data_IF_853610408466
#
_entry.id   IF_853610408466
#
_cell.length_a   1.000
_cell.length_b   1.000
_cell.length_c   1.000
_cell.angle_alpha   90.00
_cell.angle_beta   90.00
_cell.angle_gamma   90.00
#
_symmetry.space_group_name_H-M   'P 1'
#
loop_
_entity.id
_entity.type
_entity.pdbx_description
1 polymer ?
#
# COMPACT_ATOMS: atom_id res chain seq x y z
N UNK A 1 -4.58 -14.60 0.89
CA UNK A 1 -4.60 -13.34 0.28
C UNK A 1 -4.78 -11.76 1.08
N UNK A 2 -3.80 -10.73 0.72
CA UNK A 2 -3.97 -9.75 1.38
C UNK A 2 -4.88 -8.70 0.70
N UNK A 3 -5.65 -7.88 1.40
CA UNK A 3 -6.40 -7.12 0.01
C UNK A 3 -6.56 -5.64 0.64
N UNK A 4 -6.04 -4.83 0.14
CA UNK A 4 -6.33 -3.29 0.27
C UNK A 4 -7.77 -2.55 -0.35
N UNK A 5 -8.40 -2.03 0.16
CA UNK A 5 -9.60 -1.17 -0.31
C UNK A 5 -9.43 0.18 0.02
N UNK A 6 -9.57 1.50 -0.78
CA UNK A 6 -9.90 2.74 -0.74
C UNK A 6 -11.49 2.82 -0.62
N UNK A 7 -11.73 3.98 0.45
CA UNK A 7 -12.74 4.41 1.01
C UNK A 7 -12.27 5.74 0.68
N UNK A 8 -13.48 6.67 -0.09
CA UNK A 8 -13.51 7.68 0.10
C UNK A 8 -15.00 8.19 0.16
N UNK A 9 -15.13 9.47 1.23
CA UNK A 9 -15.77 10.57 0.93
C UNK A 9 -15.89 11.79 0.67
N UNK A 10 -16.05 12.60 0.19
CA UNK A 10 -16.57 13.72 -0.45
C UNK A 10 -17.31 14.88 0.73
N UNK A 11 -17.10 15.69 0.65
CA UNK A 11 -17.57 16.98 1.53
C UNK A 11 -17.98 18.15 0.64
N UNK A 12 -19.07 18.02 0.50
CA UNK A 12 -19.45 19.31 -0.51
C UNK A 12 -19.99 20.64 0.19
N UNK A 13 -20.17 21.80 -0.66
CA UNK A 13 -20.74 22.74 -0.41
C UNK A 13 -21.97 22.78 -0.88
N UNK A 14 -23.10 22.90 -0.21
CA UNK A 14 -24.57 22.64 -0.97
C UNK A 14 -25.51 24.15 -0.20
N UNK A 15 -26.57 24.36 -1.53
CA UNK A 15 -27.12 25.60 -1.12
C UNK A 15 -27.45 25.94 0.12
N UNK A 16 -27.62 24.68 0.75
CA UNK A 16 -28.61 24.68 2.44
C UNK A 16 -27.56 24.62 3.47
N UNK A 17 -26.36 24.85 3.06
CA UNK A 17 -25.40 24.79 4.27
C UNK A 17 -23.96 23.70 3.75
N UNK A 18 -22.73 24.01 4.17
CA UNK A 18 -21.54 22.77 4.09
C UNK A 18 -21.59 21.61 5.04
N UNK A 19 -21.36 20.72 4.46
CA UNK A 19 -21.36 19.50 5.08
C UNK A 19 -20.15 19.57 5.68
N UNK A 20 -20.13 18.50 6.46
CA UNK A 20 -19.02 18.47 7.62
C UNK A 20 -18.90 17.32 8.04
N UNK A 21 -17.04 16.92 8.07
CA UNK A 21 -17.17 15.50 8.78
C UNK A 21 -16.71 15.80 10.19
N UNK A 22 -17.12 14.68 11.21
CA UNK A 22 -16.99 14.67 12.43
C UNK A 22 -17.45 13.42 13.15
N UNK A 23 -16.78 13.77 14.24
CA UNK A 23 -17.38 12.57 15.25
C UNK A 23 -18.36 12.55 15.96
N UNK A 24 -19.08 13.50 15.88
CA UNK A 24 -20.55 13.84 16.49
C UNK A 24 -21.81 13.42 15.45
N UNK A 25 -22.03 12.63 15.53
CA UNK A 25 -22.85 11.87 14.60
C UNK A 25 -24.68 11.54 15.38
N UNK A 26 -25.76 12.07 15.20
CA UNK A 26 -26.72 12.21 15.73
C UNK A 26 -27.33 11.15 15.46
N UNK A 27 -27.96 10.09 16.49
CA UNK A 27 -28.56 9.08 16.49
C UNK A 27 -27.97 7.69 16.48
N UNK A 28 -26.10 7.46 16.57
CA UNK A 28 -25.55 6.46 16.72
C UNK A 28 -25.19 6.05 18.14
N UNK A 29 -24.77 4.81 18.50
CA UNK A 29 -24.24 4.57 19.47
C UNK A 29 -22.78 4.77 19.33
N UNK A 30 -22.25 5.34 21.20
CA UNK A 30 -20.67 5.08 21.12
C UNK A 30 -19.78 4.59 21.02
N UNK A 31 -20.00 3.37 20.42
CA UNK A 31 -19.68 2.39 20.22
C UNK A 31 -19.18 2.14 18.90
N UNK A 32 -20.08 2.64 17.72
CA UNK A 32 -19.63 2.53 16.39
C UNK A 32 -18.67 3.89 16.22
N UNK A 33 -18.83 4.62 17.02
CA UNK A 33 -17.82 6.14 16.90
C UNK A 33 -16.41 6.37 17.49
N UNK A 34 -16.40 5.31 18.26
CA UNK A 34 -15.38 5.36 19.59
C UNK A 34 -13.74 5.37 19.03
N UNK A 35 -13.56 4.74 18.07
CA UNK A 35 -12.67 4.44 16.90
C UNK A 35 -12.08 5.96 15.86
N UNK A 36 -13.45 6.82 15.37
CA UNK A 36 -13.02 8.12 15.22
C UNK A 36 -12.19 8.92 15.42
N UNK A 37 -11.50 9.88 14.83
CA UNK A 37 -10.67 11.48 15.43
C UNK A 37 -11.63 12.18 15.50
N UNK A 38 -10.99 13.37 15.58
CA UNK A 38 -11.77 14.74 15.80
C UNK A 38 -12.33 15.16 14.32
N UNK A 39 -11.44 14.97 13.17
CA UNK A 39 -12.42 14.72 11.96
C UNK A 39 -13.10 13.68 11.18
N UNK A 40 -13.66 13.06 12.42
CA UNK A 40 -14.56 12.04 12.25
C UNK A 40 -13.78 11.17 11.20
N UNK A 41 -12.68 10.96 11.06
CA UNK A 41 -12.45 10.11 10.54
C UNK A 41 -11.53 8.79 11.05
N UNK A 42 -11.62 7.12 11.13
CA UNK A 42 -11.24 6.29 11.87
C UNK A 42 -10.07 6.53 12.02
N UNK A 43 -9.14 6.21 13.23
CA UNK A 43 -8.07 5.97 13.52
C UNK A 43 -7.20 4.80 12.45
N UNK A 44 -5.66 5.16 12.39
CA UNK A 44 -4.70 4.14 11.93
C UNK A 44 -4.68 3.17 12.76
N UNK A 45 -4.62 1.97 12.48
CA UNK A 45 -4.70 0.78 13.39
C UNK A 45 -5.86 0.26 13.69
N UNK A 46 -6.73 1.14 13.43
CA UNK A 46 -8.32 0.26 14.16
C UNK A 46 -8.97 -0.67 13.30
N UNK A 47 -9.26 -1.39 14.38
CA UNK A 47 -9.98 -2.48 13.98
C UNK A 47 -11.49 -2.44 13.12
N UNK A 48 -12.02 -2.56 11.71
CA UNK A 48 -13.24 -2.23 11.01
C UNK A 48 -14.22 -3.59 11.29
N UNK A 49 -15.34 -3.70 11.76
CA UNK A 49 -16.34 -4.73 10.84
C UNK A 49 -17.53 -4.13 10.77
N UNK A 50 -18.52 -5.06 10.60
CA UNK A 50 -19.79 -4.61 10.49
C UNK A 50 -20.72 -3.33 10.77
N UNK A 51 -20.92 -2.50 10.02
CA UNK A 51 -22.00 -1.33 10.89
C UNK A 51 -20.91 -0.49 11.35
N UNK A 52 -19.60 -0.39 11.44
CA UNK A 52 -19.03 0.59 11.96
C UNK A 52 -18.76 1.56 11.21
N UNK A 53 -18.62 2.96 11.48
CA UNK A 53 -18.47 3.97 10.79
C UNK A 53 -16.83 4.09 10.24
N UNK A 54 -16.71 4.41 8.93
CA UNK A 54 -15.21 4.52 8.70
C UNK A 54 -15.01 6.07 8.67
N UNK A 55 -15.67 7.07 8.03
CA UNK A 55 -16.21 8.25 7.94
C UNK A 55 -17.07 8.97 8.13
N UNK A 56 -17.46 9.56 9.38
CA UNK A 56 -18.33 10.66 10.02
C UNK A 56 -18.68 11.82 8.96
N UNK A 57 -19.49 11.89 8.72
CA UNK A 57 -20.09 13.26 7.69
C UNK A 57 -21.73 13.20 8.29
N UNK A 58 -21.75 14.82 8.83
CA UNK A 58 -23.35 15.34 8.44
C UNK A 58 -23.99 16.23 7.42
N UNK A 59 -25.15 16.41 7.15
CA UNK A 59 -25.48 17.09 6.21
C UNK A 59 -26.21 17.61 6.48
N UNK A 60 -26.39 19.51 6.18
CA UNK A 60 -27.67 20.11 6.84
C UNK A 60 -29.11 19.71 6.14
N UNK A 61 -29.97 19.44 6.99
CA UNK A 61 -31.55 19.56 6.66
C UNK A 61 -32.08 20.62 5.93
N UNK A 62 -32.85 20.71 5.03
CA UNK A 62 -33.66 22.26 4.76
C UNK A 62 -34.59 22.26 5.35
N UNK A 63 -34.79 23.67 6.02
CA UNK A 63 -35.77 24.40 6.75
C UNK A 63 -37.19 23.42 6.34
N UNK A 64 -38.02 22.98 7.52
CA UNK A 64 -38.77 22.45 7.52
C UNK A 64 -39.38 22.70 8.84
N UNK A 65 -40.62 22.95 8.82
CA UNK A 65 -40.95 23.54 10.07
C UNK A 65 -41.00 22.03 11.33
N UNK A 66 -40.04 22.10 12.70
CA UNK A 66 -39.68 20.94 13.22
C UNK A 66 -40.72 20.06 13.85
N UNK A 67 -41.06 18.88 13.39
CA UNK A 67 -42.18 17.72 14.24
C UNK A 67 -42.02 17.86 15.62
N UNK A 68 -43.29 17.67 16.05
CA UNK A 68 -43.10 17.34 17.72
C UNK A 68 -41.94 16.36 18.45
N UNK A 69 -41.56 15.61 17.90
CA UNK A 69 -40.16 14.74 17.92
C UNK A 69 -39.21 15.46 17.80
N UNK A 70 -38.66 15.87 16.77
CA UNK A 70 -37.25 16.59 16.41
C UNK A 70 -37.01 17.97 17.74
N UNK A 71 -38.72 18.73 18.11
CA UNK A 71 -38.34 19.37 18.98
C UNK A 71 -37.71 18.97 20.51
N UNK A 72 -38.22 18.01 20.37
CA UNK A 72 -38.07 16.99 21.94
C UNK A 72 -36.39 16.25 21.76
N UNK A 73 -35.50 15.98 20.27
CA UNK A 73 -34.78 15.47 20.50
C UNK A 73 -33.83 16.73 20.35
N UNK A 74 -34.00 17.88 19.87
CA UNK A 74 -33.42 19.03 20.05
C UNK A 74 -32.96 19.72 21.40
N UNK A 75 -34.61 19.58 22.22
CA UNK A 75 -33.98 19.78 23.90
C UNK A 75 -33.42 18.48 24.35
N UNK A 76 -32.84 17.81 24.17
CA UNK A 76 -32.11 16.41 24.66
C UNK A 76 -31.05 16.02 24.61
N UNK A 77 -30.35 16.56 22.84
CA UNK A 77 -29.55 16.69 22.62
C UNK A 77 -28.72 17.70 21.42
N UNK A 78 -29.64 18.88 22.53
CA UNK A 78 -29.03 19.84 21.73
C UNK A 78 -29.54 20.45 20.07
N UNK A 79 -29.13 21.64 20.06
CA UNK A 79 -30.09 22.45 18.86
C UNK A 79 -29.26 21.36 17.29
N UNK A 80 -28.20 20.82 17.07
CA UNK A 80 -27.52 20.34 16.16
C UNK A 80 -28.58 18.90 15.67
N UNK A 81 -28.86 18.41 16.71
CA UNK A 81 -29.70 16.89 16.17
C UNK A 81 -30.62 16.88 15.65
N UNK A 82 -31.41 17.70 15.46
CA UNK A 82 -32.76 18.35 15.17
C UNK A 82 -31.97 18.87 13.23
N UNK A 83 -31.68 19.33 13.09
CA UNK A 83 -30.75 20.46 11.69
C UNK A 83 -30.07 19.27 10.79
N UNK A 84 -29.69 18.41 11.26
CA UNK A 84 -28.57 17.45 10.54
C UNK A 84 -28.65 16.36 10.12
N UNK A 85 -28.64 15.90 8.90
CA UNK A 85 -28.63 14.12 8.79
C UNK A 85 -27.29 13.67 8.77
N UNK A 86 -27.25 12.27 9.38
CA UNK A 86 -26.38 11.50 9.07
C UNK A 86 -26.10 10.76 7.43
N UNK A 87 -24.91 11.01 6.98
CA UNK A 87 -24.42 10.85 6.35
C UNK A 87 -22.97 10.20 5.88
N UNK A 88 -22.70 9.44 6.79
CA UNK A 88 -21.35 8.71 7.34
C UNK A 88 -21.68 7.84 6.34
N UNK A 89 -20.20 7.23 5.77
CA UNK A 89 -19.81 6.47 5.26
C UNK A 89 -19.57 4.79 6.19
N UNK A 90 -20.33 4.06 6.05
CA UNK A 90 -20.52 3.09 7.17
C UNK A 90 -19.74 1.55 6.78
N UNK A 91 -19.23 0.85 7.38
CA UNK A 91 -18.47 -0.41 6.50
C UNK A 91 -19.90 -1.05 6.54
N UNK A 92 -19.04 -2.20 5.44
CA UNK A 92 -20.53 -2.95 4.48
C UNK A 92 -20.35 -4.18 5.30
N UNK A 93 -21.51 -5.12 5.23
CA UNK A 93 -21.74 -6.37 5.93
C UNK A 93 -20.13 -7.45 5.55
N UNK A 94 -19.34 -7.43 4.47
CA UNK A 94 -18.40 -8.24 4.07
C UNK A 94 -16.84 -7.39 4.29
N UNK A 95 -17.27 -6.36 5.05
CA UNK A 95 -15.82 -5.36 5.90
C UNK A 95 -15.81 -6.19 6.80
N UNK A 96 -14.36 -6.68 6.83
CA UNK A 96 -13.55 -6.73 8.13
C UNK A 96 -11.87 -6.56 8.17
N UNK A 97 -11.40 -5.90 8.71
CA UNK A 97 -10.22 -5.33 8.31
C UNK A 97 -9.77 -4.57 9.52
N UNK A 98 -8.07 -4.04 9.09
CA UNK A 98 -7.61 -2.92 10.07
C UNK A 98 -7.10 -1.68 8.59
N UNK A 99 -7.35 -0.54 9.43
CA UNK A 99 -6.86 0.69 9.04
C UNK A 99 -5.41 0.95 9.06
N UNK A 100 -5.08 0.98 7.94
CA UNK A 100 -3.45 1.34 7.19
C UNK A 100 -2.98 2.69 7.30
N UNK A 101 -4.16 3.51 6.48
CA UNK A 101 -3.70 4.54 6.51
C UNK A 101 -4.81 5.76 5.75
N UNK A 102 -4.66 6.99 6.18
CA UNK A 102 -5.54 7.67 6.47
C UNK A 102 -5.34 9.06 5.73
N UNK A 103 -6.28 9.41 4.74
CA UNK A 103 -5.48 10.84 3.85
C UNK A 103 -6.96 11.69 4.06
N UNK A 104 -6.40 13.11 4.70
CA UNK A 104 -7.52 14.52 4.57
C UNK A 104 -6.94 15.59 3.42
N UNK A 105 -7.91 15.25 2.50
CA UNK A 105 -7.08 16.47 1.17
C UNK A 105 -8.71 17.90 1.85
N UNK A 106 -7.99 18.99 1.89
CA UNK A 106 -8.46 19.81 2.00
C UNK A 106 -8.67 21.12 1.64
N UNK A 107 -9.69 22.23 1.25
CA UNK A 107 -9.16 23.87 0.68
C UNK A 107 -8.91 24.23 1.73
N UNK A 108 -7.83 25.22 1.44
CA UNK A 108 -7.97 26.35 3.09
C UNK A 108 -9.38 27.42 2.63
N UNK A 109 -9.80 27.46 3.84
CA UNK A 109 -10.77 28.72 3.63
C UNK A 109 -9.82 29.98 4.21
N UNK A 110 -10.03 31.05 3.53
CA UNK A 110 -8.88 32.20 2.92
C UNK A 110 -9.53 33.09 4.02
N UNK A 111 -9.86 32.46 5.23
CA UNK A 111 -10.11 33.41 6.81
C UNK A 111 -8.71 33.97 7.37
N UNK A 112 -8.73 35.11 7.80
CA UNK A 112 -7.52 35.57 8.57
C UNK A 112 -6.72 34.63 9.40
N UNK A 113 -7.40 34.15 10.29
CA UNK A 113 -7.27 32.63 11.28
C UNK A 113 -6.58 31.80 10.68
N UNK A 114 -7.24 31.22 9.58
CA UNK A 114 -6.75 30.04 9.19
C UNK A 114 -5.27 30.50 8.29
N UNK A 115 -5.31 31.79 7.57
CA UNK A 115 -4.17 31.99 7.51
C UNK A 115 -2.69 32.15 8.35
N UNK A 116 -3.03 32.32 9.60
CA UNK A 116 -1.96 32.87 10.64
C UNK A 116 -1.28 31.39 10.97
N UNK A 117 -2.63 30.19 11.10
CA UNK A 117 -2.38 28.82 11.43
C UNK A 117 -1.67 28.33 10.12
N UNK A 118 -1.90 28.25 8.93
CA UNK A 118 -1.18 27.88 8.02
C UNK A 118 0.43 28.69 7.91
N UNK A 119 0.53 30.13 8.29
CA UNK A 119 2.22 29.90 8.63
C UNK A 119 2.63 29.65 9.71
N UNK A 120 1.99 29.49 10.63
CA UNK A 120 2.58 28.69 12.00
C UNK A 120 3.05 27.44 11.86
N UNK A 121 2.20 26.50 10.74
CA UNK A 121 2.66 25.20 10.60
C UNK A 121 3.75 25.07 8.96
N UNK A 122 3.79 26.30 8.38
CA UNK A 122 5.22 26.57 7.57
C UNK A 122 6.20 26.92 8.22
N UNK A 123 6.12 27.51 9.17
CA UNK A 123 7.69 27.69 10.03
C UNK A 123 8.08 26.33 11.04
N UNK A 124 7.20 25.89 11.37
CA UNK A 124 7.30 24.25 11.98
C UNK A 124 7.83 23.43 10.90
N UNK A 125 7.06 23.09 9.69
CA UNK A 125 7.68 22.65 8.52
C UNK A 125 9.04 22.68 8.11
N UNK A 126 9.55 24.33 7.85
CA UNK A 126 11.20 24.76 7.67
C UNK A 126 12.30 24.19 8.92
N UNK A 127 11.45 24.17 10.64
CA UNK A 127 12.01 23.53 11.35
C UNK A 127 12.77 22.11 11.15
N UNK A 128 11.52 21.68 10.55
CA UNK A 128 11.82 19.53 10.30
C UNK A 128 12.82 19.64 9.28
N UNK A 129 12.09 20.25 8.52
CA UNK A 129 13.44 20.85 6.98
C UNK A 129 14.92 20.88 7.52
N UNK A 130 15.22 22.02 8.29
CA UNK A 130 16.62 22.62 8.66
C UNK A 130 16.87 21.01 9.49
N UNK A 131 16.57 20.85 10.32
CA UNK A 131 16.84 19.29 11.59
C UNK A 131 17.16 17.84 10.00
N UNK A 132 16.18 17.77 8.49
CA UNK A 132 16.81 16.82 8.38
C UNK A 132 17.68 17.08 7.33
N UNK A 133 18.24 17.83 7.49
CA UNK A 133 19.29 18.08 6.26
C UNK A 133 20.52 18.36 7.37
N UNK A 134 20.25 18.62 8.66
CA UNK A 134 21.58 18.84 9.24
C UNK A 134 22.03 17.30 9.74
N UNK A 135 21.06 16.29 9.59
CA UNK A 135 20.68 15.01 9.67
C UNK A 135 21.68 14.43 8.80
N UNK A 136 21.42 15.09 7.31
CA UNK A 136 22.19 14.05 6.28
C UNK A 136 23.51 14.46 6.16
N UNK A 137 23.73 15.89 6.57
CA UNK A 137 24.75 16.70 6.28
C UNK A 137 25.85 15.65 7.46
N UNK A 138 25.31 15.58 8.61
CA UNK A 138 26.36 15.23 9.98
C UNK A 138 26.95 13.99 9.17
N UNK A 139 25.91 13.05 8.49
CA UNK A 139 26.03 11.45 8.16
C UNK A 139 27.13 11.54 6.96
N UNK A 140 26.99 12.59 6.27
CA UNK A 140 27.94 12.48 4.63
C UNK A 140 29.25 12.83 5.43
N UNK A 141 29.67 14.04 6.77
CA UNK A 141 30.55 14.47 7.36
C UNK A 141 30.94 13.47 7.74
N UNK A 142 30.59 12.63 8.59
CA UNK A 142 31.59 11.42 9.39
C UNK A 142 31.72 10.55 8.33
N UNK A 143 31.16 10.05 7.46
CA UNK A 143 31.65 9.21 6.73
C UNK A 143 33.02 9.45 5.69
N UNK A 144 32.90 10.91 4.90
CA UNK A 144 34.01 11.82 4.82
C UNK A 144 35.27 11.96 5.40
N UNK A 145 34.62 11.82 6.85
CA UNK A 145 35.89 11.48 7.93
C UNK A 145 36.50 10.81 7.48
N UNK A 146 35.63 9.62 7.64
CA UNK A 146 36.36 7.59 8.01
C UNK A 146 37.33 8.05 6.53
N UNK A 147 36.55 8.23 5.33
CA UNK A 147 37.32 7.85 4.00
C UNK A 147 39.11 8.25 4.29
N UNK A 148 38.86 9.93 4.54
CA UNK A 148 39.74 10.46 4.32
C UNK A 148 41.03 10.96 5.32
N UNK A 149 40.83 10.53 6.38
CA UNK A 149 41.52 10.08 7.54
C UNK A 149 42.90 9.51 7.41
N UNK A 150 43.80 10.98 7.56
CA UNK A 150 45.30 10.24 7.37
C UNK A 150 45.64 10.99 5.88
N UNK A 151 44.79 11.32 5.13
CA UNK A 151 45.15 11.42 3.72
C UNK A 151 45.44 12.78 3.29
N UNK A 152 46.25 13.59 2.23
CA UNK A 152 46.20 14.65 1.81
C UNK A 152 46.16 15.30 0.88
N UNK A 153 45.11 16.62 0.58
CA UNK A 153 44.54 16.84 -0.80
C UNK A 153 45.32 17.27 -2.10
N UNK A 154 44.74 16.55 -2.92
CA UNK A 154 45.54 17.08 -4.41
C UNK A 154 44.76 18.53 -4.69
N UNK A 155 43.84 19.03 -4.25
CA UNK A 155 43.20 20.22 -4.50
C UNK A 155 41.77 19.74 -4.72
N UNK A 156 40.98 20.54 -3.91
CA UNK A 156 39.67 20.34 -4.13
C UNK A 156 38.75 21.27 -4.68
N UNK A 157 38.61 21.58 -6.18
CA UNK A 157 38.13 22.90 -6.74
C UNK A 157 36.64 22.87 -7.24
N UNK A 158 35.88 23.89 -6.65
CA UNK A 158 34.67 24.16 -7.55
C UNK A 158 34.72 24.46 -9.11
N UNK A 159 33.46 24.31 -9.63
CA UNK A 159 33.35 24.08 -11.07
C UNK A 159 33.96 25.67 -11.94
N UNK A 160 34.08 26.67 -10.93
CA UNK A 160 34.63 27.78 -11.23
C UNK A 160 35.81 28.11 -11.28
N UNK A 161 36.54 26.87 -11.00
CA UNK A 161 38.36 27.37 -10.50
C UNK A 161 38.51 27.45 -9.24
N UNK A 162 38.09 28.09 -8.72
CA UNK A 162 38.67 28.44 -7.25
C UNK A 162 38.98 26.86 -6.67
N UNK A 163 40.13 26.78 -5.84
CA UNK A 163 40.54 25.91 -4.44
C UNK A 163 39.38 26.18 -3.42
N UNK A 164 38.91 25.35 -3.14
CA UNK A 164 38.11 25.50 -1.79
C UNK A 164 38.76 24.22 -0.74
N UNK A 165 39.94 23.37 -1.18
CA UNK A 165 40.86 22.89 -0.22
C UNK A 165 41.93 22.64 -0.95
N UNK A 166 43.10 23.73 -0.68
CA UNK A 166 44.61 23.22 -1.05
C UNK A 166 45.15 22.18 -1.30
N UNK A 167 45.92 21.85 -1.87
CA UNK A 167 46.58 20.71 -2.40
C UNK A 167 47.71 20.91 -1.13
N UNK A 168 48.22 19.52 -0.40
CA UNK A 168 48.73 19.52 0.41
C UNK A 168 48.37 19.63 1.80
N UNK A 169 46.80 19.92 1.81
CA UNK A 169 46.18 19.59 3.26
C UNK A 169 46.09 18.71 3.80
N UNK A 170 45.88 18.55 5.05
CA UNK A 170 45.77 16.96 5.42
C UNK A 170 43.65 17.49 5.71
N UNK A 171 43.10 16.09 5.07
CA UNK A 171 41.84 16.19 5.68
C UNK A 171 41.25 16.21 7.06
N UNK A 172 40.51 16.78 8.06
CA UNK A 172 40.43 16.86 9.00
C UNK A 172 38.69 17.41 8.91
N UNK A 173 37.94 17.02 9.82
CA UNK A 173 36.56 17.37 10.06
C UNK A 173 35.90 18.63 9.86
N UNK A 174 36.95 19.61 10.44
CA UNK A 174 36.74 21.10 10.14
C UNK A 174 36.97 21.50 9.17
N UNK A 175 37.76 21.04 8.89
CA UNK A 175 38.55 21.55 7.00
C UNK A 175 37.17 21.28 6.08
N UNK A 176 36.90 19.69 6.66
CA UNK A 176 35.58 19.11 5.34
C UNK A 176 33.96 20.06 6.11
N UNK A 177 34.02 20.65 7.02
CA UNK A 177 32.64 20.85 7.28
C UNK A 177 32.99 22.11 6.60
N UNK A 178 33.85 23.26 7.15
CA UNK A 178 33.76 24.39 7.03
C UNK A 178 34.10 25.02 5.53
N UNK A 179 34.56 24.09 4.57
CA UNK A 179 35.11 24.18 2.81
C UNK A 179 33.79 23.75 2.58
N UNK A 180 33.24 22.32 2.87
CA UNK A 180 31.79 22.03 2.17
C UNK A 180 30.59 22.76 2.22
N UNK A 181 30.30 23.13 3.55
CA UNK A 181 29.25 23.64 4.36
C UNK A 181 29.47 25.01 4.96
N UNK A 182 29.68 25.82 4.11
CA UNK A 182 29.87 27.38 4.55
C UNK A 182 28.68 28.09 5.42
N UNK A 183 28.90 28.68 6.19
CA UNK A 183 27.93 29.55 6.75
C UNK A 183 26.90 30.12 5.52
N UNK A 184 27.70 30.65 4.52
CA UNK A 184 27.16 31.46 3.43
C UNK A 184 27.69 30.99 2.12
N UNK A 185 26.83 30.82 0.97
CA UNK A 185 27.49 30.12 -0.06
C UNK A 185 28.02 31.38 -0.90
N UNK A 186 29.15 31.56 -1.29
CA UNK A 186 29.41 32.49 -2.19
C UNK A 186 29.10 32.81 -3.32
N UNK A 187 28.80 31.81 -4.37
CA UNK A 187 28.23 31.39 -5.46
C UNK A 187 26.74 31.69 -5.86
N UNK A 188 25.98 31.54 -4.53
CA UNK A 188 24.41 31.61 -3.91
C UNK A 188 23.81 32.69 -3.49
N UNK A 189 22.51 33.42 -3.73
CA UNK A 189 22.14 34.55 -3.12
C UNK A 189 21.47 33.49 -2.41
N UNK A 190 21.33 34.55 -0.98
CA UNK A 190 20.69 33.78 0.06
C UNK A 190 19.28 33.96 -0.05
N UNK A 191 18.60 34.66 -0.75
CA UNK A 191 16.97 34.79 -1.13
C UNK A 191 16.73 33.73 -1.86
N UNK A 192 17.71 32.84 -2.16
CA UNK A 192 17.16 31.46 -3.38
C UNK A 192 16.99 30.43 -2.15
N UNK A 193 17.71 30.42 -1.06
CA UNK A 193 17.10 29.31 0.13
C UNK A 193 16.03 29.37 0.93
N UNK A 194 15.62 28.40 1.21
CA UNK A 194 14.34 28.16 2.13
C UNK A 194 14.82 28.19 3.79
N UNK A 195 16.26 27.76 3.95
CA UNK A 195 16.50 27.81 5.18
C UNK A 195 18.02 28.07 5.01
N UNK A 196 18.82 28.15 6.48
CA UNK A 196 20.46 28.48 6.27
C UNK A 196 20.92 27.65 6.05
N UNK A 197 20.72 26.11 6.18
CA UNK A 197 20.92 24.82 6.38
C UNK A 197 21.45 23.98 4.94
N UNK A 198 20.29 25.08 3.79
CA UNK A 198 20.76 24.57 2.56
C UNK A 198 21.94 25.23 1.95
N UNK A 199 22.91 26.18 2.27
CA UNK A 199 23.95 26.40 2.02
C UNK A 199 24.79 25.47 2.19
N UNK A 200 25.41 25.26 0.89
CA UNK A 200 26.61 23.85 0.94
C UNK A 200 27.28 24.64 -0.81
N UNK A 201 28.75 23.69 -0.79
CA UNK A 201 29.43 23.36 -1.79
C UNK A 201 29.44 22.68 -2.87
N UNK A 202 28.58 21.68 -2.26
CA UNK A 202 28.97 19.75 -2.15
C UNK A 202 28.51 19.42 -3.58
N UNK A 203 27.48 20.44 -4.21
CA UNK A 203 27.21 19.93 -5.63
C UNK A 203 27.57 20.72 -6.48
N UNK A 204 28.15 21.86 -6.70
CA UNK A 204 29.64 22.80 -7.50
C UNK A 204 30.67 22.39 -7.19
N UNK A 205 30.91 21.14 -7.00
CA UNK A 205 32.61 20.80 -6.68
C UNK A 205 32.78 20.06 -7.72
N UNK A 206 34.25 19.92 -8.00
CA UNK A 206 34.95 18.76 -8.86
C UNK A 206 34.92 17.46 -8.29
N UNK A 207 34.53 16.39 -8.22
CA UNK A 207 34.82 15.35 -7.48
C UNK A 207 35.73 14.64 -7.86
N UNK A 208 36.51 14.46 -9.17
CA UNK A 208 37.59 14.27 -9.69
C UNK A 208 39.01 14.24 -8.50
N UNK A 209 39.30 13.93 -8.31
CA UNK A 209 41.36 13.53 -7.88
C UNK A 209 41.75 14.58 -6.46
N UNK A 210 41.12 13.75 -5.59
CA UNK A 210 40.26 14.74 -4.34
C UNK A 210 42.11 13.84 -3.43
N UNK A 211 42.43 12.66 -3.67
CA UNK A 211 43.28 12.36 -3.30
C UNK A 211 43.90 11.28 -4.16
N UNK A 212 45.43 11.05 -4.02
CA UNK A 212 46.08 9.82 -5.22
C UNK A 212 45.49 8.80 -5.53
N UNK A 213 44.67 8.19 -4.34
CA UNK A 213 43.81 6.72 -4.30
C UNK A 213 42.93 6.66 -5.06
N UNK A 214 42.87 6.57 -6.64
CA UNK A 214 41.60 6.55 -7.25
C UNK A 214 40.13 5.37 -6.89
N UNK A 215 40.94 4.48 -5.82
CA UNK A 215 39.44 3.43 -5.20
C UNK A 215 38.51 4.80 -4.44
N UNK A 216 39.50 5.44 -3.24
CA UNK A 216 39.05 6.60 -2.41
C UNK A 216 38.60 7.70 -3.01
N UNK A 217 38.58 8.03 -4.46
CA UNK A 217 38.18 9.23 -5.33
C UNK A 217 36.63 8.55 -5.85
N UNK A 218 36.48 6.76 -5.94
CA UNK A 218 35.04 6.47 -6.52
C UNK A 218 34.17 6.40 -5.68
N UNK A 219 34.89 6.10 -4.09
CA UNK A 219 34.16 6.04 -2.76
C UNK A 219 33.08 7.24 -2.61
N UNK A 220 33.93 8.68 -2.89
CA UNK A 220 33.37 9.83 -2.59
C UNK A 220 32.56 10.69 -3.80
N UNK A 221 32.79 9.98 -5.37
CA UNK A 221 31.72 10.34 -5.79
C UNK A 221 30.35 9.72 -5.37
N UNK A 222 30.42 8.33 -5.13
CA UNK A 222 29.62 7.81 -4.97
C UNK A 222 28.50 8.50 -3.41
N UNK A 223 29.35 8.76 -2.68
CA UNK A 223 28.75 9.16 -1.36
C UNK A 223 28.24 11.02 -1.83
N UNK A 224 28.29 11.84 -2.07
CA UNK A 224 28.40 12.73 -2.72
C UNK A 224 27.13 12.57 -3.34
N UNK A 225 26.99 11.32 -4.35
CA UNK A 225 25.79 11.28 -5.62
C UNK A 225 24.58 11.14 -4.73
N UNK A 226 24.95 9.84 -3.56
CA UNK A 226 23.99 9.39 -2.51
C UNK A 226 23.61 10.94 -1.27
N UNK A 227 24.24 11.54 -1.06
CA UNK A 227 23.86 12.77 -0.46
C UNK A 227 22.99 13.42 -0.95
N UNK A 228 23.28 13.70 -2.49
CA UNK A 228 23.03 15.29 -3.20
C UNK A 228 21.24 14.11 -3.71
N UNK A 229 20.90 13.54 -3.94
CA UNK A 229 19.79 12.19 -4.34
C UNK A 229 18.91 12.46 -2.86
N UNK A 230 19.36 12.48 -1.38
CA UNK A 230 18.82 12.20 -0.15
C UNK A 230 18.39 13.65 -0.54
N UNK A 231 19.21 15.03 -0.39
CA UNK A 231 19.04 16.46 -0.46
C UNK A 231 17.91 16.55 -1.13
N UNK A 232 18.34 16.55 -2.60
CA UNK A 232 16.39 16.33 -2.93
C UNK A 232 15.50 15.65 -3.35
N UNK A 233 15.77 14.39 -2.56
CA UNK A 233 14.21 13.74 -1.59
C UNK A 233 14.01 15.15 -0.50
N UNK A 234 14.44 15.21 0.28
CA UNK A 234 13.92 15.76 0.99
C UNK A 234 13.30 17.71 0.60
N UNK A 235 14.49 18.54 -0.08
CA UNK A 235 13.91 19.30 -0.63
C UNK A 235 12.22 19.36 -1.36
N UNK A 236 12.86 17.98 -1.92
CA UNK A 236 11.28 17.34 -3.01
C UNK A 236 9.75 17.81 -1.83
N UNK A 237 10.35 17.11 -1.25
CA UNK A 237 9.10 16.59 -0.23
C UNK A 237 8.58 18.17 0.95
N UNK A 238 9.51 18.78 1.02
CA UNK A 238 9.21 20.08 1.42
C UNK A 238 8.76 21.11 1.43
N UNK A 239 8.89 21.21 -0.34
CA UNK A 239 8.27 22.14 -1.44
C UNK A 239 6.93 21.64 -2.02
N UNK A 240 6.79 20.28 -1.56
CA UNK A 240 5.43 19.41 -1.55
C UNK A 240 4.62 19.79 -0.85
N UNK A 241 5.10 19.79 0.84
CA UNK A 241 4.07 20.25 1.95
C UNK A 241 3.80 21.10 2.29
N UNK A 242 5.00 21.99 1.48
CA UNK A 242 4.83 23.66 1.53
C UNK A 242 3.79 24.05 0.63
N UNK A 243 3.50 23.67 -0.14
CA UNK A 243 2.56 24.27 -1.33
C UNK A 243 1.03 23.31 -0.99
N UNK A 244 1.44 22.80 0.02
CA UNK A 244 -0.30 21.79 0.08
C UNK A 244 -0.90 22.63 1.18
N UNK A 245 0.17 23.13 2.11
CA UNK A 245 -0.04 24.28 3.30
C UNK A 245 -0.62 25.49 2.80
N UNK A 246 0.42 25.88 1.59
CA UNK A 246 -0.12 27.71 1.33
C UNK A 246 -0.91 27.81 -0.18
N UNK A 247 -1.08 26.47 -0.76
CA UNK A 247 -2.31 26.90 -1.78
C UNK A 247 -3.55 26.00 -1.41
N UNK A 248 -3.33 24.74 -0.77
CA UNK A 248 -4.36 23.70 -0.49
C UNK A 248 -3.80 22.46 -1.18
N UNK A 249 -5.08 21.65 -1.62
CA UNK A 249 -5.03 20.27 -2.34
C UNK A 249 -5.62 20.74 -3.46
N UNK A 250 -5.83 20.46 -4.87
CA UNK A 250 -6.43 20.39 -5.80
C UNK A 250 -7.34 19.20 -5.55
N UNK A 251 -8.63 20.17 -5.42
CA UNK A 251 -10.25 19.22 -5.86
C UNK A 251 -11.03 19.43 -6.50
N UNK A 252 -11.78 18.97 -7.17
CA UNK A 252 -13.01 19.17 -8.08
C UNK A 252 -13.96 20.34 -7.97
N UNK A 253 -14.61 20.86 -8.50
CA UNK A 253 -15.19 22.61 -7.88
C UNK A 253 -16.53 21.48 -7.67
N UNK A 254 -16.72 22.40 -6.13
CA UNK A 254 -17.69 21.78 -5.13
C UNK A 254 -17.58 21.04 -4.22
N UNK A 255 -15.98 20.63 -4.10
CA UNK A 255 -15.57 19.93 -3.26
C UNK A 255 -15.01 20.62 -1.94
N UNK A 256 -15.32 20.54 -0.66
CA UNK A 256 -14.43 21.62 0.00
C UNK A 256 -13.12 20.56 0.76
N UNK A 257 -13.78 19.41 1.37
CA UNK A 257 -12.86 18.08 1.61
C UNK A 257 -12.97 17.02 0.85
N UNK A 258 -11.86 15.88 1.04
CA UNK A 258 -11.79 14.91 0.79
C UNK A 258 -11.16 13.73 1.69
N UNK A 259 -12.00 12.88 2.56
CA UNK A 259 -11.43 11.72 3.03
C UNK A 259 -11.25 10.61 2.38
N UNK A 260 -9.96 10.04 2.65
CA UNK A 260 -9.94 8.80 2.21
C UNK A 260 -9.08 7.91 3.39
N UNK A 261 -9.84 6.79 3.12
CA UNK A 261 -9.24 5.74 3.76
C UNK A 261 -8.64 4.18 3.87
N UNK A 262 -8.05 3.67 3.80
CA UNK A 262 -7.14 2.70 3.09
C UNK A 262 -7.14 1.63 3.87
N UNK A 263 -8.43 0.50 4.17
CA UNK A 263 -8.23 -0.85 4.76
C UNK A 263 -7.63 -1.98 4.11
N UNK A 264 -6.91 -2.57 5.19
CA UNK A 264 -6.28 -4.23 4.24
C UNK A 264 -6.92 -4.81 5.25
N UNK A 265 -7.22 -6.23 4.61
CA UNK A 265 -7.77 -7.27 5.12
C UNK A 265 -7.33 -8.46 4.63
N UNK A 266 -7.09 -9.59 5.68
CA UNK A 266 -6.50 -10.84 5.41
C UNK A 266 -7.55 -12.09 5.01
N UNK A 267 -7.86 -12.19 3.66
CA UNK A 267 -8.50 -13.41 3.39
C UNK A 267 -8.44 -14.32 3.20
N UNK A 268 -8.53 -15.44 4.11
CA UNK A 268 -8.41 -17.18 3.88
C UNK A 268 -9.58 -17.37 2.87
N UNK A 269 -8.86 -19.07 2.49
CA UNK A 269 -9.83 -19.46 1.16
C UNK A 269 -10.88 -19.92 2.07
N UNK A 270 -11.99 -20.18 1.56
CA UNK A 270 -13.03 -20.80 1.62
C UNK A 270 -13.81 -21.19 0.88
N UNK A 271 -14.44 -21.81 1.45
CA UNK A 271 -16.05 -22.93 0.10
C UNK A 271 -16.42 -21.67 -0.57
N UNK A 272 -16.30 -21.77 -1.78
CA UNK A 272 -17.05 -21.14 -2.70
C UNK A 272 -15.68 -20.11 -3.38
N UNK A 273 -14.45 -19.95 -2.58
CA UNK A 273 -13.76 -18.87 -3.64
C UNK A 273 -13.49 -19.49 -4.85
N UNK A 274 -12.95 -18.96 -6.13
CA UNK A 274 -12.20 -19.31 -7.21
C UNK A 274 -11.15 -19.45 -7.24
N UNK A 275 -10.72 -20.42 -7.71
CA UNK A 275 -9.47 -21.05 -7.87
C UNK A 275 -8.74 -21.20 -9.05
N UNK A 276 -7.76 -20.99 -9.95
CA UNK A 276 -7.46 -21.66 -11.19
C UNK A 276 -5.62 -21.93 -11.52
N UNK A 277 -5.57 -22.42 -12.04
CA UNK A 277 -3.90 -22.79 -12.64
C UNK A 277 -3.75 -22.06 -13.66
N UNK A 278 -2.63 -22.15 -14.76
CA UNK A 278 -1.84 -21.15 -15.80
C UNK A 278 -2.72 -21.79 -16.81
N UNK A 279 -3.30 -22.25 -17.17
CA UNK A 279 -3.69 -23.31 -18.17
C UNK A 279 -5.77 -23.11 -18.85
N UNK A 280 -6.06 -22.38 -18.08
CA UNK A 280 -7.47 -22.24 -18.37
C UNK A 280 -8.64 -22.88 -17.26
N UNK A 281 -7.69 -23.96 -16.68
CA UNK A 281 -8.17 -24.75 -15.34
C UNK A 281 -8.61 -24.26 -14.25
N UNK A 282 -9.71 -23.03 -14.28
CA UNK A 282 -10.99 -22.59 -13.41
C UNK A 282 -11.53 -23.93 -12.29
N UNK A 283 -11.62 -23.42 -11.26
CA UNK A 283 -12.65 -24.52 -10.37
C UNK A 283 -13.06 -23.62 -9.17
N UNK A 284 -14.04 -24.14 -8.55
CA UNK A 284 -14.49 -23.39 -7.55
C UNK A 284 -13.78 -24.33 -5.78
N UNK A 285 -14.04 -23.74 -4.99
CA UNK A 285 -13.18 -24.79 -3.92
C UNK A 285 -14.53 -25.10 -3.24
N UNK A 286 -15.00 -26.37 -3.31
CA UNK A 286 -16.09 -27.43 -2.62
C UNK A 286 -16.04 -27.78 -1.41
N UNK A 287 -15.09 -27.73 -1.36
CA UNK A 287 -14.77 -28.60 0.00
C UNK A 287 -13.33 -28.03 1.16
N UNK A 288 -13.07 -27.95 2.51
CA UNK A 288 -12.07 -27.89 2.51
C UNK A 288 -12.08 -28.92 4.03
N UNK A 289 -10.95 -29.76 3.85
CA UNK A 289 -10.59 -30.84 5.03
C UNK A 289 -9.73 -30.79 5.30
N UNK A 290 -9.03 -31.18 6.57
CA UNK A 290 -8.28 -31.34 7.36
C UNK A 290 -7.06 -32.61 7.08
N UNK A 291 -5.38 -32.41 6.84
CA UNK A 291 -4.65 -32.58 6.37
C UNK A 291 -4.48 -34.30 6.81
N UNK A 292 -5.25 -34.71 7.87
CA UNK A 292 -5.60 -36.23 8.43
C UNK A 292 -6.00 -36.58 7.30
N UNK A 293 -7.19 -36.19 7.01
CA UNK A 293 -8.94 -36.91 6.08
C UNK A 293 -8.13 -36.50 4.72
N UNK A 294 -6.76 -35.92 4.42
CA UNK A 294 -6.54 -35.51 2.92
C UNK A 294 -6.08 -37.34 2.45
N UNK A 295 -6.00 -37.16 1.12
CA UNK A 295 -5.28 -38.41 0.71
C UNK A 295 -4.05 -38.34 0.93
N UNK A 296 -2.75 -39.23 0.70
CA UNK A 296 -1.88 -39.54 0.91
C UNK A 296 -0.77 -40.12 0.35
N UNK A 297 0.38 -40.07 0.08
CA UNK A 297 1.32 -40.82 -0.49
C UNK A 297 1.61 -41.82 0.25
N UNK A 298 2.37 -43.08 -0.16
CA UNK A 298 2.80 -44.00 0.86
C UNK A 298 4.26 -43.80 1.39
N UNK A 299 4.65 -42.58 1.02
CA UNK A 299 5.51 -41.99 2.35
C UNK A 299 4.96 -41.01 3.61
N UNK A 300 3.41 -41.31 3.45
CA UNK A 300 2.86 -40.33 4.37
C UNK A 300 2.83 -38.76 4.24
N UNK A 301 3.04 -38.22 2.72
CA UNK A 301 2.93 -36.92 2.74
C UNK A 301 1.53 -36.77 2.05
N UNK A 302 0.73 -35.80 2.86
CA UNK A 302 -0.61 -35.52 2.32
C UNK A 302 -0.68 -34.54 0.97
N UNK A 303 -2.19 -34.81 0.85
CA UNK A 303 -2.19 -33.84 -0.98
C UNK A 303 -2.36 -32.43 0.38
N UNK A 304 -1.92 -31.94 -1.06
CA UNK A 304 -2.59 -30.06 -0.42
C UNK A 304 -4.33 -29.99 -1.21
N UNK A 305 -4.52 -30.27 -2.42
CA UNK A 305 -5.87 -30.62 -3.24
C UNK A 305 -6.09 -31.54 -4.23
N UNK A 306 -7.00 -31.33 -4.18
CA UNK A 306 -7.54 -32.62 -4.77
C UNK A 306 -8.54 -31.89 -6.20
N UNK A 307 -7.78 -32.27 -7.27
CA UNK A 307 -9.13 -31.42 -8.55
C UNK A 307 -9.79 -32.58 -9.57
N UNK A 308 -11.05 -32.45 -9.92
CA UNK A 308 -11.69 -33.19 -10.38
C UNK A 308 -10.77 -33.76 -11.66
N UNK A 309 -10.64 -34.91 -12.68
CA UNK A 309 -9.91 -35.40 -13.59
C UNK A 309 -11.08 -35.07 -14.79
N UNK A 310 -12.31 -34.96 -15.00
CA UNK A 310 -13.17 -34.20 -15.84
C UNK A 310 -12.97 -32.70 -16.54
N UNK A 311 -12.63 -32.03 -15.86
CA UNK A 311 -12.36 -30.81 -15.97
C UNK A 311 -11.03 -31.22 -17.23
N UNK A 312 -10.07 -31.84 -17.56
CA UNK A 312 -9.31 -31.67 -18.56
C UNK A 312 -9.49 -32.28 -19.78
N UNK A 313 -10.64 -33.29 -19.97
CA UNK A 313 -10.31 -34.40 -21.23
C UNK A 313 -10.92 -33.56 -22.26
N UNK A 314 -12.43 -33.15 -22.03
CA UNK A 314 -13.34 -32.27 -22.68
C UNK A 314 -12.56 -30.54 -22.87
N UNK A 315 -11.70 -30.30 -22.60
CA UNK A 315 -11.24 -28.76 -22.41
C UNK A 315 -9.79 -28.68 -23.11
N UNK A 316 -9.32 -30.08 -23.46
CA UNK A 316 -8.15 -30.52 -24.37
C UNK A 316 -6.57 -29.68 -23.68
N UNK A 317 -6.63 -29.11 -22.28
CA UNK A 317 -5.37 -28.34 -21.89
C UNK A 317 -4.24 -29.02 -21.14
N UNK A 318 -3.63 -30.17 -21.82
CA UNK A 318 -2.66 -30.98 -21.33
C UNK A 318 -1.67 -30.33 -20.73
N UNK A 319 -1.34 -29.13 -21.33
CA UNK A 319 -0.66 -28.53 -20.55
C UNK A 319 -0.23 -28.95 -18.99
N UNK A 320 -1.46 -28.51 -18.12
CA UNK A 320 -1.26 -28.66 -17.20
C UNK A 320 -0.92 -29.79 -16.53
N UNK A 321 -0.91 -31.06 -17.13
CA UNK A 321 -0.37 -32.26 -16.53
C UNK A 321 1.01 -32.12 -16.62
N UNK A 322 1.34 -31.40 -17.76
CA UNK A 322 2.94 -31.67 -17.94
C UNK A 322 3.59 -30.65 -16.65
N UNK A 323 2.69 -29.75 -16.62
CA UNK A 323 3.10 -28.66 -15.61
C UNK A 323 3.33 -29.77 -14.24
N UNK A 324 2.56 -30.02 -13.99
CA UNK A 324 2.25 -31.10 -12.46
C UNK A 324 3.14 -31.97 -12.47
N UNK A 325 3.23 -33.05 -13.45
CA UNK A 325 4.69 -34.09 -13.24
C UNK A 325 5.96 -33.54 -13.43
N UNK A 326 6.25 -32.20 -14.23
CA UNK A 326 7.25 -31.91 -14.44
C UNK A 326 7.68 -31.18 -13.13
N UNK A 327 6.84 -30.59 -12.32
CA UNK A 327 7.34 -30.00 -11.24
C UNK A 327 7.89 -30.89 -10.31
N UNK A 328 7.06 -31.44 -10.21
CA UNK A 328 7.71 -32.80 -8.89
C UNK A 328 8.75 -33.56 -9.12
N UNK A 329 8.68 -33.75 -10.46
CA UNK A 329 10.43 -33.98 -10.69
C UNK A 329 11.36 -33.33 -10.68
N UNK A 330 11.14 -32.04 -10.52
CA UNK A 330 11.97 -30.49 -10.68
C UNK A 330 12.05 -30.69 -8.81
N UNK A 331 11.44 -30.92 -8.02
CA UNK A 331 10.94 -30.46 -6.69
C UNK A 331 12.26 -31.75 -6.09
N UNK A 332 12.12 -32.87 -6.61
CA UNK A 332 13.00 -34.01 -6.59
C UNK A 332 14.62 -33.86 -6.92
N UNK A 333 14.82 -32.94 -7.82
CA UNK A 333 15.95 -32.81 -8.42
C UNK A 333 16.57 -31.64 -7.84
N UNK A 334 16.00 -30.81 -7.18
CA UNK A 334 16.40 -29.35 -6.62
C UNK A 334 15.95 -27.96 -8.25
N UNK A 335 15.92 -28.50 -9.01
CA UNK A 335 15.93 -27.83 -10.04
C UNK A 335 14.25 -26.47 -10.36
N UNK A 336 14.48 -25.96 -10.79
CA UNK A 336 13.47 -25.17 -11.66
C UNK A 336 13.17 -25.18 -13.30
N UNK A 337 12.32 -25.28 -13.70
CA UNK A 337 11.60 -25.52 -15.15
C UNK A 337 11.16 -24.08 -15.24
N UNK A 338 11.85 -23.59 -16.71
CA UNK A 338 11.01 -22.58 -17.45
C UNK A 338 11.16 -22.87 -18.71
N UNK A 339 9.51 -22.94 -19.62
CA UNK A 339 9.24 -23.45 -20.91
C UNK A 339 8.67 -22.13 -21.58
N UNK A 340 9.35 -21.90 -22.70
CA UNK A 340 8.32 -20.72 -23.70
C UNK A 340 7.00 -21.43 -24.13
N UNK A 341 6.15 -20.09 -24.44
CA UNK A 341 5.08 -20.49 -25.09
C UNK A 341 4.76 -21.62 -26.04
N UNK A 342 5.70 -21.51 -26.89
CA UNK A 342 5.88 -22.37 -28.66
C UNK A 342 6.96 -22.83 -28.46
N UNK A 343 7.83 -23.22 -27.60
CA UNK A 343 8.52 -24.14 -27.32
C UNK A 343 8.68 -24.85 -26.57
N UNK A 344 7.81 -25.69 -25.87
CA UNK A 344 7.26 -26.63 -24.58
C UNK A 344 7.97 -27.58 -24.13
N UNK A 345 7.95 -28.35 -23.01
CA UNK A 345 8.72 -29.91 -22.99
C UNK A 345 8.15 -30.76 -23.71
N UNK A 346 8.64 -31.37 -24.45
CA UNK A 346 7.82 -32.52 -25.04
C UNK A 346 7.99 -33.81 -23.96
N UNK A 347 7.01 -34.99 -24.95
CA UNK A 347 6.74 -36.25 -23.75
C UNK A 347 8.35 -37.04 -23.60
N UNK A 348 8.81 -37.04 -24.01
CA UNK A 348 10.54 -37.36 -24.06
C UNK A 348 11.15 -37.02 -23.07
N UNK A 349 10.99 -35.54 -23.13
CA UNK A 349 11.76 -35.19 -22.41
C UNK A 349 11.06 -34.72 -20.79
N UNK A 350 10.45 -34.48 -20.82
CA UNK A 350 9.22 -34.91 -19.44
C UNK A 350 9.75 -36.25 -18.72
N UNK A 351 9.15 -37.55 -19.27
CA UNK A 351 9.78 -38.70 -19.17
C UNK A 351 10.92 -38.74 -18.59
N UNK A 352 12.04 -38.69 -19.42
CA UNK A 352 13.01 -38.51 -19.07
C UNK A 352 13.55 -37.90 -17.74
N UNK A 353 13.30 -36.54 -17.65
CA UNK A 353 13.36 -35.97 -16.52
C UNK A 353 12.87 -36.92 -15.05
N UNK A 354 11.34 -37.54 -15.42
CA UNK A 354 10.70 -38.06 -14.55
C UNK A 354 11.20 -39.43 -13.91
N UNK A 355 12.41 -40.01 -14.83
CA UNK A 355 13.07 -41.42 -14.80
C UNK A 355 14.52 -40.68 -14.38
N UNK A 356 15.08 -39.59 -14.49
CA UNK A 356 15.90 -39.04 -13.88
C UNK A 356 15.26 -38.69 -11.82
N UNK A 357 14.41 -38.61 -12.00
CA UNK A 357 14.16 -37.96 -10.27
C UNK A 357 13.73 -39.27 -9.39
N UNK A 358 13.83 -40.64 -10.28
CA UNK A 358 13.17 -41.34 -9.76
C UNK A 358 11.42 -42.31 -9.27
N UNK A 359 11.08 -40.91 -10.61
CA UNK A 359 9.48 -41.03 -10.25
C UNK A 359 8.79 -42.31 -11.03
N UNK A 360 7.69 -42.29 -10.81
CA UNK A 360 6.90 -43.19 -11.83
C UNK A 360 6.41 -42.99 -12.75
N UNK A 361 6.13 -43.35 -14.14
CA UNK A 361 5.72 -43.22 -15.54
C UNK A 361 4.45 -42.35 -15.54
N UNK A 362 4.48 -41.28 -16.32
CA UNK A 362 3.26 -40.01 -16.01
C UNK A 362 3.16 -39.66 -14.97
N UNK A 363 3.71 -39.59 -13.91
CA UNK A 363 3.87 -39.10 -12.66
C UNK A 363 1.99 -40.03 -11.80
N UNK A 364 2.02 -41.09 -12.32
CA UNK A 364 0.69 -42.45 -11.87
C UNK A 364 1.30 -42.96 -10.93
N UNK A 365 0.59 -42.71 -9.61
CA UNK A 365 1.17 -43.37 -8.23
C UNK A 365 0.04 -43.89 -7.29
N UNK A 366 0.28 -44.68 -6.44
CA UNK A 366 -0.98 -45.16 -5.90
C UNK A 366 -1.07 -44.43 -4.31
N UNK A 367 -2.07 -43.87 -4.19
CA UNK A 367 -2.74 -42.91 -3.02
C UNK A 367 -3.18 -43.44 -1.60
N UNK A 368 -3.74 -43.33 -0.65
CA UNK A 368 -4.37 -44.03 0.34
C UNK A 368 -5.07 -43.50 1.01
N UNK A 369 -6.27 -43.69 1.20
CA UNK A 369 -7.55 -42.47 1.64
C UNK A 369 -7.11 -42.01 3.00
N UNK A 370 -7.10 -41.12 3.41
CA UNK A 370 -7.44 -40.34 4.94
C UNK A 370 -8.40 -40.69 5.75
N UNK A 371 -9.04 -40.58 5.00
CA UNK A 371 -10.31 -41.35 6.18
C UNK A 371 -9.99 -43.42 6.70
N UNK A 372 -10.10 -43.72 5.68
CA UNK A 372 -10.04 -45.54 5.92
C UNK A 372 -8.79 -46.23 5.59
N UNK A 373 -7.44 -45.16 5.38
CA UNK A 373 -6.42 -45.74 5.03
C UNK A 373 -6.13 -46.86 4.24
N UNK A 374 -7.31 -47.00 3.37
CA UNK A 374 -7.08 -47.99 2.02
C UNK A 374 -6.49 -47.01 1.07
N UNK A 375 -5.81 -48.41 0.56
CA UNK A 375 -5.39 -47.81 -0.57
C UNK A 375 -6.21 -47.69 -1.64
N UNK A 376 -6.33 -46.75 -3.07
CA UNK A 376 -7.10 -46.47 -3.97
C UNK A 376 -6.92 -47.67 -4.98
N UNK A 377 -7.99 -47.72 -5.87
CA UNK A 377 -7.90 -49.01 -6.42
C UNK A 377 -7.03 -48.92 -7.86
N UNK A 378 -7.23 -47.63 -7.85
CA UNK A 378 -6.21 -47.02 -9.75
C UNK A 378 -5.21 -46.49 -9.24
N UNK A 379 -4.00 -45.91 -9.81
CA UNK A 379 -3.13 -45.06 -9.74
C UNK A 379 -3.52 -43.63 -9.78
N UNK A 380 -3.14 -42.61 -9.48
CA UNK A 380 -3.26 -41.19 -9.63
C UNK A 380 -2.18 -40.30 -10.02
N UNK A 381 -2.58 -39.51 -11.17
CA UNK A 381 -1.47 -38.63 -11.30
C UNK A 381 -1.21 -37.44 -10.56
N UNK A 382 -0.30 -37.57 -9.64
CA UNK A 382 0.21 -36.79 -8.65
C UNK A 382 1.36 -35.86 -9.28
N UNK A 383 1.53 -34.75 -8.63
CA UNK A 383 2.31 -33.58 -8.80
C UNK A 383 2.39 -32.19 -7.93
N UNK A 384 3.18 -31.26 -8.70
CA UNK A 384 2.63 -29.61 -8.07
C UNK A 384 2.69 -29.44 -9.27
N UNK A 385 1.78 -28.36 -8.72
CA UNK A 385 0.67 -27.32 -9.78
C UNK A 385 1.02 -26.36 -9.10
N UNK A 386 1.08 -24.73 -10.32
CA UNK A 386 0.57 -23.39 -9.73
C UNK A 386 -0.62 -23.01 -9.33
N UNK A 387 -1.24 -22.96 -8.02
CA UNK A 387 -2.73 -22.48 -7.97
C UNK A 387 -2.39 -21.65 -7.61
N UNK A 388 -3.69 -19.99 -8.68
CA UNK A 388 -3.78 -18.99 -8.22
C UNK A 388 -5.20 -18.60 -7.57
N UNK A 389 -5.29 -17.89 -6.40
CA UNK A 389 -6.58 -17.80 -5.93
C UNK A 389 -6.94 -16.63 -6.36
N UNK A 390 -8.23 -16.65 -7.41
CA UNK A 390 -9.09 -15.22 -7.93
C UNK A 390 -9.65 -14.29 -7.49
N UNK A 391 -9.62 -13.02 -7.86
CA UNK A 391 -10.45 -12.18 -7.12
C UNK A 391 -12.31 -12.20 -7.00
N UNK A 392 -12.53 -13.62 -7.28
CA UNK A 392 -14.29 -13.86 -7.32
C UNK A 392 -13.72 -14.46 -5.91
N UNK A 393 -14.43 -13.91 -5.05
CA UNK A 393 -14.34 -14.26 -3.61
C UNK A 393 -15.99 -14.41 -3.31
N UNK A 394 -16.16 -15.61 -2.45
CA UNK A 394 -17.79 -15.96 -2.43
C UNK A 394 -18.49 -14.57 -0.91
N UNK A 395 -17.22 -14.52 -0.57
CA UNK A 395 -17.62 -13.22 0.47
C UNK A 395 -18.39 -11.85 -0.07
N UNK A 396 -17.72 -11.64 -1.18
CA UNK A 396 -18.04 -9.98 -1.96
C UNK A 396 -19.28 -10.41 -3.05
N UNK A 397 -19.22 -11.39 -3.49
CA UNK A 397 -20.95 -11.62 -4.11
C UNK A 397 -22.05 -12.00 -3.49
N UNK A 398 -22.26 -12.47 -1.90
CA UNK A 398 -22.74 -12.97 -1.13
C UNK A 398 -24.06 -11.65 -0.85
N UNK A 399 -24.82 -11.48 -1.31
CA UNK A 399 -26.27 -11.17 -1.22
C UNK A 399 -27.26 -11.02 -0.67
N UNK A 400 -28.25 -10.37 0.22
CA UNK A 400 -29.29 -10.48 0.83
C UNK A 400 -30.03 -9.45 1.09
N UNK A 401 -31.47 -9.40 0.98
CA UNK A 401 -32.49 -8.78 1.06
C UNK A 401 -33.79 -8.86 1.71
N UNK A 402 -33.94 -8.37 2.34
CA UNK A 402 -35.49 -7.85 2.98
C UNK A 402 -36.48 -7.43 2.99
N UNK A 403 -35.89 -6.09 2.90
CA UNK A 403 -36.47 -4.95 2.81
C UNK A 403 -35.57 -3.77 2.25
N UNK A 404 -36.05 -3.13 1.22
CA UNK A 404 -34.27 -2.04 0.59
C UNK A 404 -35.23 -1.29 -0.11
N UNK A 405 -35.01 -0.08 -1.01
CA UNK A 405 -34.95 1.33 -1.29
C UNK A 405 -36.00 0.91 -3.31
N UNK A 406 -36.96 1.28 -3.32
CA UNK A 406 -37.67 0.85 -4.43
C UNK A 406 -37.19 2.67 -5.51
N UNK A 407 -37.53 1.85 -6.98
CA UNK A 407 -37.42 3.08 -7.85
C UNK A 407 -38.69 4.06 -7.77
N UNK A 408 -38.15 5.27 -7.71
CA UNK A 408 -39.14 6.38 -8.02
C UNK A 408 -40.33 6.37 -8.77
N UNK A 409 -40.29 6.23 -9.57
CA UNK A 409 -41.03 5.93 -10.90
C UNK A 409 -42.25 4.75 -10.62
N UNK A 410 -41.43 3.43 -10.83
CA UNK A 410 -42.31 2.42 -10.97
C UNK A 410 -42.42 1.84 -9.72
N UNK A 411 -41.67 2.50 -8.66
CA UNK A 411 -41.65 1.91 -6.78
C UNK A 411 -41.83 0.28 -7.09
N UNK A 412 -41.00 -0.62 -7.93
CA UNK A 412 -40.45 -1.34 -8.26
C UNK A 412 -39.21 -1.86 -7.04
N UNK A 413 -38.47 -3.00 -6.30
CA UNK A 413 -37.40 -3.00 -5.63
C UNK A 413 -36.25 -2.90 -7.04
N UNK A 414 -35.45 -1.89 -6.08
CA UNK A 414 -34.07 -1.80 -7.12
C UNK A 414 -33.12 -3.08 -7.10
N UNK A 415 -32.61 -3.30 -8.22
CA UNK A 415 -31.50 -4.46 -8.83
C UNK A 415 -30.36 -4.06 -8.54
N UNK A 416 -29.47 -5.18 -8.14
CA UNK A 416 -28.14 -5.18 -8.03
C UNK A 416 -27.22 -4.98 -6.51
N UNK A 417 -26.33 -5.28 -5.96
CA UNK A 417 -25.73 -6.05 -4.95
C UNK A 417 -25.90 -4.09 -4.57
N UNK A 418 -25.05 -3.39 -5.51
CA UNK A 418 -24.75 -2.05 -5.16
C UNK A 418 -25.62 -1.02 -4.59
N UNK A 419 -26.64 -1.22 -5.03
CA UNK A 419 -28.02 -0.67 -4.62
C UNK A 419 -28.74 -0.93 -3.57
N UNK A 420 -28.31 -2.06 -2.86
CA UNK A 420 -29.32 -2.97 -2.07
C UNK A 420 -30.74 -3.64 -2.73
N UNK A 421 -30.47 -3.82 -4.06
CA UNK A 421 -31.21 -4.94 -4.67
C UNK A 421 -31.97 -5.89 -4.46
#
# INVERSE_FOLDING_TARGET
SIHVEEFQLEVRDTKRGEEELTSEIPNVSEEAVKHLDENGIIRVGAEVKEGDIIIGKITPKGETDPTPEEKLLRAIFGDKAGDVKDASLKASPSLNGVVIETKLFSRPKKDKDNRAKSKAEVEKLKGKYAKDLLGIRARMINKLVTLLEGKTSQGVKHKFGDEIITKGVKFNAKNIENNLFPAKNPYRDESNYNVPEEANLVSDIILDEWTEDTYTNSLIVKLVKNYTNSRNEISGRFKRDRFTLEVGDELPAGIVQLAKVYIAKKRKLKVGDKMAGRHGNKGIVARIVRDEDMPFLEDGTPMDIVLNPLGVPSRMNIGQIFETVLAWAGQKLGKKYATPIFDGATLDEVSAELSAAGLPAFGRTYLYDGLSGNRFDQPVTVGITYMLKLGHLVDDKMHARSIGPYSLITQQPLGGKAQFG
#
